data_IF_049497883950
#
_entry.id   IF_049497883950
#
_cell.length_a   1.000
_cell.length_b   1.000
_cell.length_c   1.000
_cell.angle_alpha   90.00
_cell.angle_beta   90.00
_cell.angle_gamma   90.00
#
_symmetry.space_group_name_H-M   'P 1'
#
loop_
_entity.id
_entity.type
_entity.pdbx_description
1 polymer ?
#
# COMPACT_ATOMS: atom_id res chain seq x y z
N UNK A 1 1.60 28.77 -20.95
CA UNK A 1 2.97 27.91 -21.15
C UNK A 1 3.98 27.94 -19.45
N UNK A 2 4.00 28.21 -18.64
CA UNK A 2 4.51 27.97 -17.05
C UNK A 2 3.85 26.89 -16.34
N UNK A 3 2.27 26.75 -16.63
CA UNK A 3 1.89 25.51 -16.06
C UNK A 3 1.80 24.29 -16.83
N UNK A 4 2.88 24.14 -17.90
CA UNK A 4 2.65 22.73 -18.69
C UNK A 4 4.74 22.73 -18.02
N UNK A 5 5.09 23.20 -18.14
CA UNK A 5 5.97 22.75 -16.81
C UNK A 5 5.87 21.98 -15.22
N UNK A 6 4.92 22.69 -14.82
CA UNK A 6 4.74 22.12 -13.89
C UNK A 6 4.10 20.98 -13.41
N UNK A 7 3.58 20.83 -14.35
CA UNK A 7 2.44 19.36 -14.28
C UNK A 7 3.73 18.32 -15.27
N UNK A 8 4.49 18.42 -15.47
CA UNK A 8 5.58 17.79 -15.83
C UNK A 8 6.47 17.35 -14.55
N UNK A 9 6.69 18.43 -14.30
CA UNK A 9 7.49 18.27 -13.09
C UNK A 9 6.78 17.40 -11.74
N UNK A 10 5.79 17.78 -11.25
CA UNK A 10 4.74 16.57 -10.75
C UNK A 10 4.96 15.22 -11.09
N UNK A 11 4.72 14.84 -12.64
CA UNK A 11 4.58 13.57 -12.79
C UNK A 11 5.55 12.83 -12.74
N UNK A 12 6.77 13.57 -12.85
CA UNK A 12 8.47 12.79 -12.33
C UNK A 12 8.18 12.54 -11.39
N UNK A 13 7.91 13.74 -10.13
CA UNK A 13 8.07 13.65 -8.76
C UNK A 13 7.22 12.12 -8.45
N UNK A 14 5.91 12.36 -9.26
CA UNK A 14 5.21 11.11 -8.59
C UNK A 14 5.71 9.68 -9.21
N UNK A 15 6.20 9.62 -10.48
CA UNK A 15 6.83 8.88 -11.27
C UNK A 15 8.08 8.18 -9.82
N UNK A 16 8.80 8.96 -9.90
CA UNK A 16 9.85 8.73 -8.69
C UNK A 16 9.50 7.81 -7.49
N UNK A 17 8.33 8.68 -6.62
CA UNK A 17 7.93 8.53 -5.48
C UNK A 17 7.38 7.22 -5.37
N UNK A 18 6.41 6.69 -6.64
CA UNK A 18 5.68 5.56 -6.92
C UNK A 18 6.74 4.00 -6.97
N UNK A 19 8.37 4.74 -7.65
CA UNK A 19 9.17 3.69 -8.04
C UNK A 19 10.20 3.44 -7.21
N UNK A 20 9.96 4.40 -5.95
CA UNK A 20 11.02 4.44 -4.77
C UNK A 20 10.14 3.29 -3.91
N UNK A 21 8.92 3.92 -3.58
CA UNK A 21 7.82 2.47 -3.25
C UNK A 21 7.66 1.02 -3.47
N UNK A 22 7.98 0.79 -5.11
CA UNK A 22 8.03 -0.56 -5.21
C UNK A 22 9.50 -1.44 -5.42
N UNK A 23 10.81 -0.19 -5.27
CA UNK A 23 12.23 -1.03 -5.22
C UNK A 23 12.07 -1.06 -3.93
N UNK A 24 11.17 -0.77 -2.87
CA UNK A 24 11.54 -1.34 -1.44
C UNK A 24 10.97 -2.36 -1.15
N UNK A 25 9.79 -2.34 -1.58
CA UNK A 25 8.97 -3.84 -1.27
C UNK A 25 10.25 -5.09 -1.79
N UNK A 26 10.17 -4.77 -3.10
CA UNK A 26 11.62 -5.57 -3.99
C UNK A 26 12.92 -6.17 -3.44
N UNK A 27 13.15 -5.12 -2.89
CA UNK A 27 14.57 -5.10 -2.04
C UNK A 27 13.98 -5.84 -0.37
N UNK A 28 13.22 -5.40 -0.07
CA UNK A 28 12.98 -6.82 1.58
C UNK A 28 12.91 -7.84 0.81
N UNK A 29 11.72 -7.79 -0.39
CA UNK A 29 11.21 -9.67 -0.81
C UNK A 29 12.83 -10.43 -1.34
N UNK A 30 13.53 -9.95 -1.69
CA UNK A 30 15.42 -10.27 -2.10
C UNK A 30 15.95 -10.29 -1.23
N UNK A 31 16.38 -10.10 -0.14
CA UNK A 31 16.58 -9.91 0.95
C UNK A 31 16.02 -10.96 2.61
N UNK A 32 14.61 -11.22 1.85
CA UNK A 32 14.07 -11.77 2.89
C UNK A 32 14.50 -13.54 2.88
N UNK A 33 14.78 -14.35 1.49
CA UNK A 33 15.44 -15.67 1.72
C UNK A 33 16.82 -15.86 2.36
N UNK A 34 17.32 -14.40 2.48
CA UNK A 34 18.90 -14.63 2.71
C UNK A 34 18.76 -15.18 4.48
N UNK A 35 17.31 -14.38 5.25
CA UNK A 35 17.02 -13.51 6.46
C UNK A 35 15.91 -14.94 7.03
N UNK A 36 15.22 -15.75 6.44
CA UNK A 36 14.60 -16.83 6.34
C UNK A 36 14.92 -18.25 7.83
N UNK A 37 16.52 -18.57 6.98
CA UNK A 37 16.70 -19.19 8.25
C UNK A 37 17.57 -19.07 10.00
N UNK A 38 17.29 -17.93 9.85
CA UNK A 38 18.27 -17.03 11.07
C UNK A 38 16.72 -16.52 11.86
N UNK A 39 15.48 -16.89 11.43
CA UNK A 39 14.06 -16.58 12.19
C UNK A 39 13.61 -17.49 12.58
N UNK A 40 12.79 -17.65 13.63
CA UNK A 40 11.93 -19.02 14.32
C UNK A 40 10.45 -18.83 13.58
N UNK A 41 10.12 -17.91 13.03
CA UNK A 41 8.88 -17.48 12.39
C UNK A 41 8.99 -18.03 10.97
N UNK A 42 9.98 -18.62 9.99
CA UNK A 42 10.19 -19.21 8.48
C UNK A 42 9.42 -18.64 7.64
N UNK A 43 8.41 -19.02 6.75
CA UNK A 43 8.12 -18.33 5.76
C UNK A 43 6.79 -17.75 5.62
N UNK A 44 6.58 -17.43 6.75
CA UNK A 44 5.16 -16.67 7.68
C UNK A 44 5.53 -15.32 7.75
N UNK A 45 6.87 -14.70 7.46
CA UNK A 45 7.03 -13.36 6.67
C UNK A 45 6.70 -12.90 5.97
N UNK A 46 7.42 -13.58 4.53
CA UNK A 46 7.03 -13.63 3.31
C UNK A 46 5.50 -13.50 2.60
N UNK A 47 4.83 -14.37 3.39
CA UNK A 47 3.13 -14.98 3.10
C UNK A 47 2.44 -13.52 3.60
N UNK A 48 2.39 -12.64 4.91
CA UNK A 48 2.05 -12.09 5.36
C UNK A 48 2.06 -10.77 4.56
N UNK A 49 3.39 -10.33 4.03
CA UNK A 49 4.07 -9.47 2.99
C UNK A 49 3.22 -9.07 1.64
N UNK A 50 3.27 -10.65 1.23
CA UNK A 50 2.26 -10.91 -0.46
C UNK A 50 1.21 -10.56 -0.16
N UNK A 51 0.29 -11.22 1.04
CA UNK A 51 -1.16 -10.61 1.50
C UNK A 51 -1.33 -8.97 1.02
N UNK A 52 -0.32 -8.48 1.92
CA UNK A 52 -0.47 -7.25 2.41
C UNK A 52 -0.01 -6.78 0.53
N UNK A 53 0.57 -6.69 0.39
CA UNK A 53 0.94 -6.27 -1.34
C UNK A 53 -0.51 -6.86 -2.60
N UNK A 54 -1.29 -8.06 -2.19
CA UNK A 54 -2.24 -8.12 -2.85
C UNK A 54 -3.49 -7.84 -2.38
N UNK A 55 -3.81 -6.71 -1.32
CA UNK A 55 -5.07 -6.21 -0.62
C UNK A 55 -4.47 -4.96 -1.00
N UNK A 56 -3.17 -4.51 -1.47
CA UNK A 56 -3.14 -2.92 -1.66
C UNK A 56 -3.25 -3.01 -3.67
N UNK A 57 -3.35 -4.33 -4.17
CA UNK A 57 -2.98 -4.08 -5.76
C UNK A 57 -5.24 -4.25 -5.88
N UNK A 58 -6.23 -4.41 -4.57
CA UNK A 58 -7.22 -4.41 -4.79
C UNK A 58 -8.09 -2.73 -4.30
N UNK A 59 -6.65 -1.77 -3.88
CA UNK A 59 -7.63 -0.50 -3.61
C UNK A 59 -7.54 0.36 -4.83
N UNK A 60 -7.04 0.29 -6.00
CA UNK A 60 -7.49 0.69 -7.58
C UNK A 60 -8.70 0.40 -8.01
N UNK A 61 -8.99 -1.15 -7.51
CA UNK A 61 -10.43 -1.91 -8.51
C UNK A 61 -11.21 -1.36 -7.85
N UNK A 62 -11.36 -1.33 -6.26
CA UNK A 62 -12.48 -0.61 -5.89
C UNK A 62 -12.31 0.82 -6.16
N UNK A 63 -11.49 1.66 -6.29
CA UNK A 63 -11.80 2.77 -6.50
C UNK A 63 -12.37 2.69 -8.03
N UNK A 64 -12.15 2.12 -9.16
CA UNK A 64 -12.74 2.08 -10.54
C UNK A 64 -14.14 1.47 -10.61
N UNK A 65 -14.07 0.41 -9.55
CA UNK A 65 -15.53 0.07 -9.57
C UNK A 65 -16.51 1.23 -8.90
N UNK A 66 -16.05 1.94 -7.92
CA UNK A 66 -16.90 3.05 -7.39
C UNK A 66 -17.61 3.93 -8.79
N UNK A 67 -16.11 4.71 -9.27
CA UNK A 67 -16.15 5.54 -9.91
C UNK A 67 -16.93 5.09 -11.50
N UNK A 68 -17.55 3.65 -11.71
CA UNK A 68 -18.11 2.98 -12.92
C UNK A 68 -19.33 2.85 -12.20
N UNK A 69 -19.59 2.93 -10.92
CA UNK A 69 -21.28 3.17 -10.20
C UNK A 69 -21.85 4.32 -10.22
N UNK A 70 -20.81 5.40 -10.24
CA UNK A 70 -21.67 6.88 -9.73
C UNK A 70 -21.35 7.67 -10.94
N UNK A 71 -20.82 7.41 -12.36
CA UNK A 71 -21.29 8.32 -13.51
C UNK A 71 -20.34 9.47 -13.63
N UNK A 72 -20.77 10.50 -14.42
CA UNK A 72 -20.37 11.79 -14.50
C UNK A 72 -19.82 12.99 -13.53
N UNK A 73 -20.75 12.57 -12.58
CA UNK A 73 -20.97 13.90 -11.39
C UNK A 73 -20.29 13.02 -10.18
N UNK A 74 -19.12 12.77 -10.41
CA UNK A 74 -17.98 12.57 -9.35
C UNK A 74 -17.12 13.75 -9.20
N UNK A 75 -17.49 14.37 -7.52
CA UNK A 75 -16.51 14.86 -6.91
C UNK A 75 -15.45 13.96 -6.34
N UNK A 76 -14.73 14.48 -6.75
CA UNK A 76 -12.92 13.30 -6.40
C UNK A 76 -12.56 13.46 -4.98
N UNK A 77 -12.86 14.45 -4.04
CA UNK A 77 -12.82 15.06 -2.95
C UNK A 77 -12.94 14.10 -2.04
N UNK A 78 -14.19 13.61 -1.65
CA UNK A 78 -14.63 12.81 -1.40
C UNK A 78 -14.14 11.43 -0.80
N UNK A 79 -13.49 11.13 -2.14
CA UNK A 79 -12.89 9.87 -2.45
C UNK A 79 -11.56 9.80 -1.93
N UNK A 80 -10.70 10.97 -2.25
CA UNK A 80 -9.54 11.30 -2.11
C UNK A 80 -9.86 11.09 0.26
N UNK A 81 -10.55 12.08 0.40
CA UNK A 81 -10.94 11.54 1.79
C UNK A 81 -11.51 10.41 2.41
N UNK A 82 -11.66 9.74 1.75
CA UNK A 82 -11.92 8.42 2.19
C UNK A 82 -10.55 7.72 2.07
N UNK A 83 -10.14 7.40 1.22
CA UNK A 83 -8.68 6.85 1.10
C UNK A 83 -7.85 7.38 1.99
N UNK A 84 -7.77 8.70 2.48
CA UNK A 84 -6.75 9.44 3.72
C UNK A 84 -7.57 8.53 4.73
N UNK A 85 -8.88 8.57 5.37
CA UNK A 85 -9.33 8.37 6.65
C UNK A 85 -9.01 6.88 6.70
N UNK A 86 -9.25 5.85 5.32
CA UNK A 86 -8.66 4.55 5.64
C UNK A 86 -7.28 4.60 5.76
N UNK A 87 -6.39 5.23 5.20
CA UNK A 87 -5.35 5.10 5.79
C UNK A 87 -4.70 5.74 6.88
N UNK A 88 -5.53 6.40 7.62
CA UNK A 88 -5.19 7.00 9.18
C UNK A 88 -5.79 5.32 10.26
N UNK A 89 -6.64 5.19 9.50
CA UNK A 89 -6.74 4.30 10.23
C UNK A 89 -6.62 2.60 10.29
N UNK A 90 -5.76 2.83 9.45
CA UNK A 90 -4.48 1.53 8.83
C UNK A 90 -3.42 2.25 9.84
N UNK A 91 -3.00 3.13 9.66
CA UNK A 91 -1.48 3.25 10.32
C UNK A 91 -1.97 3.60 11.70
N UNK A 92 -3.18 3.74 12.80
CA UNK A 92 -3.44 2.99 13.93
C UNK A 92 -3.63 1.96 14.40
N UNK A 93 -4.41 1.24 13.73
CA UNK A 93 -4.28 -0.36 13.79
C UNK A 93 -2.87 -1.02 13.74
N UNK A 94 -2.30 -0.62 12.89
CA UNK A 94 -0.75 -0.51 13.13
C UNK A 94 0.08 -0.12 14.17
N UNK A 95 0.05 0.88 14.74
CA UNK A 95 0.65 1.41 15.66
C UNK A 95 0.20 0.74 17.06
N UNK A 96 -1.21 0.13 17.04
CA UNK A 96 -1.62 -0.12 18.60
C UNK A 96 -0.95 -1.89 18.51
N UNK A 97 -1.58 -2.41 17.07
CA UNK A 97 -1.66 -3.69 17.18
C UNK A 97 0.17 -4.47 16.90
N UNK A 98 0.93 -3.42 16.31
CA UNK A 98 2.49 -3.64 16.45
C UNK A 98 3.42 -4.45 17.21
N UNK A 99 2.42 -4.56 18.40
CA UNK A 99 3.79 -5.28 19.79
C UNK A 99 2.32 -6.54 19.89
N UNK A 100 1.64 -6.66 19.49
CA UNK A 100 0.56 -7.64 19.12
C UNK A 100 1.28 -8.70 18.39
N UNK A 101 1.43 -10.02 18.45
CA UNK A 101 1.86 -11.20 17.64
C UNK A 101 0.53 -11.65 17.60
N UNK A 102 -0.62 -11.83 17.08
CA UNK A 102 -1.47 -12.72 16.56
C UNK A 102 -1.01 -13.90 16.71
N UNK A 103 -1.19 -15.05 17.21
CA UNK A 103 -0.92 -16.43 17.31
C UNK A 103 -2.19 -16.61 16.18
N UNK A 104 -1.95 -16.82 14.79
CA UNK A 104 -3.07 -17.08 14.13
C UNK A 104 -3.33 -18.68 14.14
N UNK A 105 -2.35 -19.22 14.87
CA UNK A 105 -2.51 -20.91 15.26
C UNK A 105 -2.30 -20.97 16.73
N UNK A 106 -3.69 -20.94 17.63
CA UNK A 106 -3.81 -21.62 18.84
C UNK A 106 -2.64 -22.88 19.16
N UNK A 107 -1.63 -22.63 19.46
CA UNK A 107 -0.23 -24.01 19.48
C UNK A 107 0.96 -23.60 19.38
#
# INVERSE_FOLDING_TARGET
>A
MASRWAQVTCFILIVIMNLSSWIDIQGIMVELPLIIPLLPEGWALPSSMTICATVAGIAPILVLILRWYQGKRFSEIPFIYIIIIVGIISCCVLAFFWQRTAFIFGS
#
